data_IF_103347793760
#
_entry.id   IF_103347793760
#
_cell.length_a   1.000
_cell.length_b   1.000
_cell.length_c   1.000
_cell.angle_alpha   90.00
_cell.angle_beta   90.00
_cell.angle_gamma   90.00
#
_symmetry.space_group_name_H-M   'P 1'
#
loop_
_entity.id
_entity.type
_entity.pdbx_description
1 polymer ?
#
# COMPACT_ATOMS: atom_id res chain seq x y z
N UNK A 1 -21.05 -13.67 2.90
CA UNK A 1 -19.68 -12.90 3.64
C UNK A 1 -19.21 -11.47 3.08
N UNK A 2 -18.30 -10.77 4.12
CA UNK A 2 -17.99 -9.42 3.82
C UNK A 2 -16.74 -9.95 2.75
N UNK A 3 -16.88 -8.84 2.06
CA UNK A 3 -15.51 -8.53 0.92
C UNK A 3 -14.87 -8.08 1.82
N UNK A 4 -13.34 -8.36 1.19
CA UNK A 4 -11.99 -7.70 1.86
C UNK A 4 -11.76 -6.01 1.24
N UNK A 5 -11.30 -5.39 2.08
CA UNK A 5 -11.40 -4.43 1.99
C UNK A 5 -9.98 -3.97 1.95
N UNK A 6 -9.22 -3.56 0.67
CA UNK A 6 -7.89 -3.24 0.02
C UNK A 6 -7.71 -1.64 0.22
N UNK A 7 -6.71 -0.86 0.45
CA UNK A 7 -6.05 0.08 0.22
C UNK A 7 -4.96 0.41 -0.85
N UNK A 8 -4.60 1.35 -1.62
CA UNK A 8 -3.74 1.31 -2.72
C UNK A 8 -3.22 2.69 -2.23
N UNK A 9 -1.78 2.60 -2.24
CA UNK A 9 -1.29 3.64 -1.81
C UNK A 9 -0.11 3.80 -3.36
N UNK A 10 -0.46 4.78 -4.33
CA UNK A 10 0.14 4.87 -5.13
C UNK A 10 0.18 6.29 -5.83
N UNK A 11 0.83 7.30 -6.26
CA UNK A 11 1.13 8.58 -6.31
C UNK A 11 0.81 8.77 -8.17
N UNK A 12 1.19 7.90 -8.59
CA UNK A 12 0.35 7.97 -10.16
C UNK A 12 -1.01 7.30 -9.96
N UNK A 13 -1.94 8.58 -10.62
CA UNK A 13 -3.35 8.03 -10.67
C UNK A 13 -3.84 7.38 -11.39
N UNK A 14 -3.24 7.41 -12.37
CA UNK A 14 -3.47 6.32 -13.72
C UNK A 14 -3.43 4.94 -13.40
N UNK A 15 -1.97 4.69 -12.36
CA UNK A 15 -1.76 2.79 -11.96
C UNK A 15 -2.78 2.52 -11.12
N UNK A 16 -2.75 3.57 -10.22
CA UNK A 16 -3.71 3.85 -9.12
C UNK A 16 -5.13 3.19 -9.56
N UNK A 17 -5.94 3.69 -10.32
CA UNK A 17 -7.21 4.05 -10.95
C UNK A 17 -7.19 2.18 -11.66
N UNK A 18 -5.98 2.06 -12.34
CA UNK A 18 -6.24 0.63 -13.34
C UNK A 18 -6.29 -0.61 -11.85
N UNK A 19 -5.29 -0.71 -11.01
CA UNK A 19 -5.14 -1.09 -10.21
C UNK A 19 -6.96 -1.53 -9.48
N UNK A 20 -6.98 -0.54 -8.85
CA UNK A 20 -8.62 -0.16 -8.39
C UNK A 20 -9.74 -1.45 -8.95
N UNK A 21 -9.42 -0.56 -10.11
CA UNK A 21 -10.27 -1.37 -11.57
C UNK A 21 -10.17 -3.21 -11.32
N UNK A 22 -9.14 -3.49 -11.51
CA UNK A 22 -8.68 -4.91 -11.16
C UNK A 22 -8.83 -5.58 -10.31
N UNK A 23 -8.73 -4.86 -8.89
CA UNK A 23 -9.36 -5.38 -7.87
C UNK A 23 -11.01 -5.19 -7.13
N UNK A 24 -11.62 -4.31 -8.17
CA UNK A 24 -13.36 -4.29 -7.94
C UNK A 24 -13.58 -5.70 -8.72
N UNK A 25 -13.08 -5.72 -10.13
CA UNK A 25 -13.58 -6.74 -10.91
C UNK A 25 -13.02 -8.03 -10.34
N UNK A 26 -12.35 -8.20 -9.36
CA UNK A 26 -11.98 -9.33 -8.46
C UNK A 26 -12.98 -9.67 -7.41
N UNK A 27 -13.94 -9.00 -7.03
CA UNK A 27 -14.74 -8.56 -6.04
C UNK A 27 -14.12 -8.13 -4.10
N UNK A 28 -13.05 -7.50 -4.61
CA UNK A 28 -12.54 -6.79 -3.51
C UNK A 28 -13.13 -5.60 -3.21
N UNK A 29 -13.07 -4.42 -2.31
CA UNK A 29 -13.59 -3.47 -2.01
C UNK A 29 -12.27 -2.34 -2.31
N UNK A 30 -12.22 -1.41 -2.87
CA UNK A 30 -11.41 -0.67 -2.68
C UNK A 30 -11.71 0.57 -1.97
N UNK A 31 -11.08 0.63 0.12
CA UNK A 31 -11.88 1.62 0.27
C UNK A 31 -10.89 3.03 0.42
N UNK A 32 -9.81 3.03 -0.06
CA UNK A 32 -9.02 4.47 -1.00
C UNK A 32 -8.08 4.09 -1.32
N UNK A 33 -7.48 5.37 -2.49
CA UNK A 33 -6.22 5.24 -2.97
C UNK A 33 -5.48 7.03 -2.09
N UNK A 34 -4.40 6.82 -2.07
CA UNK A 34 -3.90 7.42 -1.20
C UNK A 34 -2.19 7.39 -2.43
N UNK A 35 -1.75 9.34 -2.10
CA UNK A 35 -0.81 9.58 -2.80
C UNK A 35 0.60 9.42 -2.02
N UNK A 36 0.64 9.61 -1.00
CA UNK A 36 2.06 9.23 -0.06
C UNK A 36 1.87 8.59 0.75
N UNK A 37 3.02 7.85 1.82
CA UNK A 37 3.22 7.68 2.78
C UNK A 37 2.98 7.94 4.11
N UNK A 38 2.61 9.15 4.21
CA UNK A 38 1.94 9.95 5.31
C UNK A 38 0.83 9.98 5.21
N UNK A 39 0.07 9.88 4.23
CA UNK A 39 -1.50 9.85 4.24
C UNK A 39 -1.57 8.90 4.60
N UNK A 40 -1.00 7.32 4.07
CA UNK A 40 -1.29 6.42 4.24
C UNK A 40 -1.61 5.79 5.60
N UNK A 41 -0.51 6.24 6.32
CA UNK A 41 -0.78 6.17 7.55
C UNK A 41 -1.47 6.42 8.63
N UNK A 42 -2.59 7.53 7.87
CA UNK A 42 -3.53 8.28 8.71
C UNK A 42 -4.77 7.40 7.98
N UNK A 43 -4.32 6.99 7.15
CA UNK A 43 -5.90 6.82 6.16
C UNK A 43 -5.82 5.33 6.89
N UNK A 44 -4.83 4.43 6.77
CA UNK A 44 -4.38 2.69 7.14
C UNK A 44 -5.25 2.92 9.05
N UNK A 45 -5.07 4.32 9.44
CA UNK A 45 -5.70 3.86 11.07
C UNK A 45 -7.07 4.10 10.92
N UNK A 46 -7.80 5.23 10.05
CA UNK A 46 -8.90 5.58 10.13
C UNK A 46 -9.84 4.34 9.05
N UNK A 47 -9.45 4.15 7.94
CA UNK A 47 -10.06 3.14 7.55
C UNK A 47 -9.87 1.61 7.62
N UNK A 48 -9.07 0.96 8.38
CA UNK A 48 -8.59 0.05 8.50
C UNK A 48 -8.84 -1.32 7.88
N UNK A 49 -7.90 -1.45 6.38
CA UNK A 49 -7.95 -2.18 5.54
C UNK A 49 -7.51 -3.24 5.93
N UNK A 50 -7.76 -4.47 5.02
CA UNK A 50 -7.78 -5.84 5.41
C UNK A 50 -6.29 -6.28 4.90
N UNK A 51 -5.64 -4.89 3.92
CA UNK A 51 -4.55 -5.34 3.02
C UNK A 51 -4.53 -3.75 2.22
N UNK A 52 -3.09 -3.41 2.40
CA UNK A 52 -2.68 -2.66 1.63
C UNK A 52 -1.64 -2.85 0.80
N UNK A 53 -2.14 -2.26 -0.45
CA UNK A 53 -0.89 -1.82 -1.82
C UNK A 53 -0.16 -1.36 -1.57
N UNK A 54 1.04 -1.15 -1.48
CA UNK A 54 1.72 0.07 -1.10
C UNK A 54 3.15 -0.07 -2.29
N UNK A 55 3.23 1.34 -2.87
CA UNK A 55 4.18 1.78 -3.89
C UNK A 55 5.52 2.03 -2.80
N UNK A 56 6.71 0.93 -3.71
CA UNK A 56 7.72 1.54 -2.92
C UNK A 56 8.48 2.44 -3.00
N UNK A 57 7.77 3.31 -4.67
CA UNK A 57 8.75 4.65 -4.84
C UNK A 57 7.19 5.95 -5.00
N UNK A 58 7.41 6.01 -3.54
CA UNK A 58 6.30 6.93 -3.09
C UNK A 58 7.12 8.34 -3.03
N UNK A 59 6.22 9.49 -3.19
CA UNK A 59 6.88 10.66 -3.62
C UNK A 59 6.56 11.24 -1.95
N UNK A 60 7.07 12.54 -1.11
CA UNK A 60 6.66 12.85 0.17
C UNK A 60 8.32 12.77 0.34
N UNK A 61 7.73 12.83 1.95
CA UNK A 61 8.81 12.36 2.94
C UNK A 61 9.39 11.39 3.56
N UNK A 62 8.24 10.55 3.34
CA UNK A 62 8.85 9.06 3.69
C UNK A 62 8.46 8.51 2.41
N UNK A 63 9.06 7.01 2.05
CA UNK A 63 8.82 6.27 1.19
C UNK A 63 7.73 4.90 1.48
N UNK A 64 7.37 4.42 0.63
CA UNK A 64 6.67 3.16 1.11
C UNK A 64 7.46 2.34 1.46
N UNK A 65 8.43 1.67 1.91
CA UNK A 65 9.24 1.34 2.80
C UNK A 65 8.80 1.10 4.26
N UNK A 66 8.89 3.07 4.15
CA UNK A 66 9.28 3.80 5.98
C UNK A 66 7.65 3.49 6.17
N UNK A 67 6.80 3.37 5.16
CA UNK A 67 5.11 3.93 5.71
C UNK A 67 4.71 2.38 6.04
N UNK A 68 5.00 1.08 5.49
CA UNK A 68 4.75 0.23 5.81
C UNK A 68 5.44 -0.39 7.04
N UNK A 69 6.20 -0.09 7.67
CA UNK A 69 6.89 -0.33 8.83
C UNK A 69 5.85 0.35 9.63
N UNK A 70 6.11 1.50 9.68
CA UNK A 70 4.89 2.36 10.74
C UNK A 70 3.14 1.54 10.83
N UNK A 71 3.02 0.99 9.52
CA UNK A 71 1.92 0.95 9.97
C UNK A 71 1.60 -0.65 10.52
N UNK A 72 2.42 -1.57 9.62
CA UNK A 72 2.75 -2.84 10.26
C UNK A 72 2.82 -2.81 11.79
N UNK A 73 4.03 -1.79 12.27
CA UNK A 73 3.82 -1.93 13.58
C UNK A 73 2.95 -1.77 14.74
N UNK A 74 2.42 -0.75 14.05
CA UNK A 74 0.99 -0.09 14.71
C UNK A 74 -0.24 -0.47 14.80
N UNK A 75 -0.92 -1.65 13.46
CA UNK A 75 -1.90 -1.50 13.56
C UNK A 75 -2.01 -3.38 12.97
N UNK A 76 -0.65 -3.45 12.16
CA UNK A 76 -0.75 -5.12 11.99
C UNK A 76 -1.18 -5.39 10.63
N UNK A 77 -1.76 -4.86 9.85
CA UNK A 77 -2.47 -4.60 8.46
C UNK A 77 -1.31 -5.23 7.72
N UNK A 78 -1.77 -6.20 6.79
CA UNK A 78 -0.49 -7.00 5.81
C UNK A 78 -0.33 -6.53 4.80
N UNK A 79 0.74 -5.52 4.38
CA UNK A 79 1.34 -5.30 3.15
C UNK A 79 2.10 -5.75 1.91
N UNK A 80 1.68 -5.94 1.02
CA UNK A 80 2.06 -6.30 -0.35
C UNK A 80 2.67 -5.02 -1.51
N UNK A 81 4.05 -4.71 -1.15
CA UNK A 81 4.71 -4.20 -1.92
C UNK A 81 4.40 -4.03 -3.43
N UNK A 82 4.61 -3.34 -4.34
CA UNK A 82 4.54 -2.77 -5.81
C UNK A 82 5.91 -2.19 -5.81
N UNK A 83 6.43 -2.69 -6.95
CA UNK A 83 7.40 -2.37 -7.53
C UNK A 83 7.84 -2.52 -8.62
N UNK A 84 8.07 -1.21 -9.63
CA UNK A 84 8.24 -1.17 -11.11
C UNK A 84 9.79 -1.39 -11.29
N UNK A 85 10.60 -1.57 -10.35
CA UNK A 85 12.08 -1.62 -10.42
C UNK A 85 12.81 -2.94 -9.91
N UNK A 86 13.60 -3.97 -10.64
CA UNK A 86 14.00 -4.92 -9.75
C UNK A 86 15.41 -4.16 -9.10
N UNK A 87 15.29 -3.47 -8.14
CA UNK A 87 16.63 -2.84 -8.08
C UNK A 87 17.17 -4.02 -6.29
N UNK A 88 18.12 -4.26 -6.55
CA UNK A 88 18.70 -5.33 -5.49
C UNK A 88 18.44 -4.47 -4.17
N UNK A 89 18.87 -3.17 -3.71
CA UNK A 89 18.56 -2.20 -2.56
C UNK A 89 17.40 -2.20 -2.06
N UNK A 90 16.07 -2.11 -3.29
CA UNK A 90 14.87 -2.36 -2.88
C UNK A 90 14.50 -3.68 -2.61
N UNK A 91 14.74 -4.17 -3.29
CA UNK A 91 14.39 -5.27 -2.78
C UNK A 91 14.35 -6.02 -1.75
N UNK A 92 16.00 -5.82 -1.11
CA UNK A 92 16.48 -6.45 0.29
C UNK A 92 15.90 -5.39 1.22
N UNK A 93 15.47 -3.77 1.19
CA UNK A 93 14.59 -3.20 2.40
C UNK A 93 13.10 -3.90 2.33
N UNK A 94 12.78 -4.47 0.98
CA UNK A 94 11.39 -4.23 1.55
C UNK A 94 11.80 -6.45 2.10
N UNK A 95 12.65 -6.97 1.39
CA UNK A 95 12.31 -8.07 2.17
C UNK A 95 12.85 -8.23 4.33
N UNK A 96 13.54 -7.08 4.25
CA UNK A 96 14.00 -6.56 6.11
C UNK A 96 12.95 -6.39 6.53
N UNK A 97 11.92 -5.53 5.78
CA UNK A 97 10.27 -5.35 6.26
C UNK A 97 9.79 -6.18 6.30
N UNK A 98 9.45 -7.16 5.74
CA UNK A 98 8.58 -8.42 5.48
C UNK A 98 8.03 -8.54 6.85
N UNK A 99 6.57 -8.59 7.25
CA UNK A 99 6.33 -9.09 8.16
C UNK A 99 5.71 -10.45 8.17
#
# INVERSE_FOLDING_TARGET
MSKSKIMIVEDESIIAEDLADSLENMGYIVVDIVPSGEEAILMAAEKQPHLILMDVMLQGEIDGITAAEEIYSSLQIPIIFLTAYSDNQTLQRVKATNP
#
